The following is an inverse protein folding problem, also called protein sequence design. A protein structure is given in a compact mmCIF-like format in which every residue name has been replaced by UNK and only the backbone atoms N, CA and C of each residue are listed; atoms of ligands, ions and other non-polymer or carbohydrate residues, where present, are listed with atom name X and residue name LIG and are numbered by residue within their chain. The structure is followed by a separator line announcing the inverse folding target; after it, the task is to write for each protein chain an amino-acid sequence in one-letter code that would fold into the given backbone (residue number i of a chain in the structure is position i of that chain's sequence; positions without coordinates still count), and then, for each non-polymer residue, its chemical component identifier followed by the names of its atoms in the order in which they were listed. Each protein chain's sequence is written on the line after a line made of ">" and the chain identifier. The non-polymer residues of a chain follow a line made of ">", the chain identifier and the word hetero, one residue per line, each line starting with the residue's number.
data_IF_171479778819
#
_entry.id   IF_171479778819
#
_cell.length_a   1.000
_cell.length_b   1.000
_cell.length_c   1.000
_cell.angle_alpha   90.00
_cell.angle_beta   90.00
_cell.angle_gamma   90.00
#
_symmetry.space_group_name_H-M   'P 1'
#
loop_
_entity.id
_entity.type
_entity.pdbx_description
1 polymer ?
#
# COMPACT_ATOMS: atom_id res chain seq x y z
N UNK A 1 18.41 -13.57 18.52
CA UNK A 1 17.08 -13.39 17.34
C UNK A 1 17.82 -12.48 16.37
N UNK A 2 18.15 -12.61 15.67
CA UNK A 2 18.75 -11.62 14.31
C UNK A 2 17.52 -10.84 13.97
N UNK A 3 17.40 -9.66 14.05
CA UNK A 3 16.49 -8.90 13.12
C UNK A 3 16.99 -8.77 11.88
N UNK A 4 16.21 -9.20 11.04
CA UNK A 4 16.05 -8.79 9.32
C UNK A 4 16.24 -7.14 8.94
N UNK A 5 17.28 -6.30 8.85
CA UNK A 5 17.52 -4.89 8.68
C UNK A 5 16.54 -4.66 7.54
N UNK A 6 15.61 -5.27 7.24
CA UNK A 6 14.79 -4.83 5.92
C UNK A 6 15.30 -4.59 4.41
N UNK A 7 16.33 -5.11 4.92
CA UNK A 7 17.17 -5.80 3.44
C UNK A 7 16.45 -6.46 2.75
N UNK A 8 16.15 -6.28 1.63
CA UNK A 8 15.64 -6.86 0.00
C UNK A 8 13.75 -6.17 0.25
N UNK A 9 13.50 -4.97 0.65
CA UNK A 9 12.09 -4.79 1.23
C UNK A 9 12.85 -3.30 -0.29
N UNK A 10 11.94 -3.36 -1.31
CA UNK A 10 11.90 -2.30 -2.45
C UNK A 10 10.56 -1.96 -2.58
N UNK A 11 10.60 -0.32 -2.01
CA UNK A 11 9.53 0.58 -2.29
C UNK A 11 8.60 1.56 -4.06
N UNK A 12 7.99 0.95 -4.70
CA UNK A 12 8.02 1.86 -5.77
C UNK A 12 6.77 2.40 -6.01
N UNK A 13 6.40 3.07 -6.87
CA UNK A 13 5.45 3.67 -7.36
C UNK A 13 4.54 2.16 -7.78
N UNK A 14 3.13 2.12 -7.51
CA UNK A 14 1.82 1.37 -8.13
C UNK A 14 2.28 1.24 -9.85
N UNK A 15 1.87 -0.38 -10.50
CA UNK A 15 2.01 -0.66 -11.66
C UNK A 15 0.73 -1.03 -11.99
N UNK A 16 0.13 -1.55 -12.83
CA UNK A 16 -1.36 -1.83 -13.40
C UNK A 16 -0.92 -3.19 -13.10
N UNK A 17 0.62 -4.24 -13.36
CA UNK A 17 0.26 -5.84 -12.57
C UNK A 17 0.50 -5.88 -11.84
N UNK A 18 0.57 -4.96 -10.65
CA UNK A 18 0.27 -4.58 -8.80
C UNK A 18 -0.68 -5.07 -8.54
N UNK A 19 -1.87 -5.31 -9.28
CA UNK A 19 -3.30 -5.42 -8.96
C UNK A 19 -3.62 -6.61 -8.16
N UNK A 20 -3.10 -7.62 -8.94
CA UNK A 20 -2.96 -9.75 -8.18
C UNK A 20 -2.67 -9.37 -7.09
N UNK A 21 -1.28 -8.78 -6.92
CA UNK A 21 -0.88 -8.57 -5.29
C UNK A 21 -1.62 -7.60 -4.53
N UNK A 22 -1.98 -6.56 -4.65
CA UNK A 22 -2.68 -5.73 -3.92
C UNK A 22 -4.65 -6.53 -3.12
N UNK A 23 -5.23 -7.24 -4.61
CA UNK A 23 -6.04 -7.82 -4.13
C UNK A 23 -5.90 -8.74 -3.17
N UNK A 24 -4.81 -9.92 -3.77
CA UNK A 24 -3.92 -10.95 -2.91
C UNK A 24 -4.13 -9.99 -1.10
N UNK A 25 -3.17 -8.96 -0.58
CA UNK A 25 -3.34 -8.37 0.27
C UNK A 25 -4.69 -8.26 0.81
N UNK A 26 -5.65 -7.64 0.29
CA UNK A 26 -6.86 -6.79 0.54
C UNK A 26 -7.44 -7.58 1.30
N UNK A 27 -7.52 -8.99 0.59
CA UNK A 27 -8.32 -10.31 0.74
C UNK A 27 -7.86 -11.34 2.25
N UNK A 28 -6.73 -10.99 2.47
CA UNK A 28 -6.03 -11.71 3.63
C UNK A 28 -7.20 -10.81 4.80
N UNK A 29 -7.41 -9.57 4.93
CA UNK A 29 -7.93 -8.77 6.23
C UNK A 29 -9.81 -8.86 5.70
N UNK A 30 -10.27 -9.59 7.14
CA UNK A 30 -11.86 -9.37 7.04
C UNK A 30 -12.33 -7.78 7.51
N UNK A 31 -12.66 -7.13 6.90
CA UNK A 31 -13.50 -5.49 7.14
C UNK A 31 -13.60 -5.69 9.00
N UNK A 32 -13.53 -4.48 9.37
CA UNK A 32 -14.42 -4.38 10.69
C UNK A 32 -15.55 -4.41 10.80
N UNK A 33 -16.07 -3.87 9.57
CA UNK A 33 -17.64 -3.43 9.72
C UNK A 33 -18.14 -5.10 8.73
N UNK A 34 -17.30 -6.21 8.44
CA UNK A 34 -17.97 -7.65 7.85
C UNK A 34 -18.42 -7.33 6.69
N UNK A 35 -18.02 -6.45 5.82
CA UNK A 35 -17.93 -6.18 4.29
C UNK A 35 -16.34 -6.39 3.87
N UNK A 36 -16.32 -7.83 3.52
CA UNK A 36 -15.20 -8.40 2.38
C UNK A 36 -15.18 -8.01 1.15
N UNK A 37 -13.38 -7.85 1.02
CA UNK A 37 -13.27 -7.20 0.07
C UNK A 37 -13.38 -8.06 -1.17
N UNK A 38 -14.15 -7.28 -2.48
CA UNK A 38 -14.41 -8.37 -3.84
C UNK A 38 -13.26 -7.55 -4.71
N UNK A 39 -13.11 -9.18 -5.75
CA UNK A 39 -12.24 -8.31 -6.67
C UNK A 39 -12.48 -7.14 -7.19
N UNK A 40 -13.68 -7.14 -7.76
CA UNK A 40 -13.96 -5.63 -7.85
C UNK A 40 -14.06 -4.31 -7.31
N UNK A 41 -14.48 -4.17 -6.23
CA UNK A 41 -14.01 -3.61 -5.27
C UNK A 41 -12.68 -3.11 -5.35
N UNK A 42 -11.88 -3.89 -5.15
CA UNK A 42 -10.07 -3.27 -5.00
C UNK A 42 -10.22 -2.83 -6.50
N UNK A 43 -10.88 -3.31 -7.43
CA UNK A 43 -10.01 -2.39 -8.89
C UNK A 43 -10.55 -0.87 -8.78
N UNK A 44 -12.25 -0.99 -8.64
CA UNK A 44 -12.65 0.45 -8.14
C UNK A 44 -11.94 1.41 -7.45
N UNK A 45 -11.41 0.71 -5.90
CA UNK A 45 -10.83 1.52 -5.02
C UNK A 45 -9.68 1.87 -6.07
N UNK A 46 -8.90 1.36 -6.56
CA UNK A 46 -7.19 1.51 -6.89
C UNK A 46 -7.50 2.77 -7.84
N UNK A 47 -8.49 2.57 -8.89
CA UNK A 47 -8.98 3.14 -9.67
C UNK A 47 -9.29 4.68 -9.59
N UNK A 48 -10.30 4.97 -8.16
CA UNK A 48 -10.47 6.35 -7.77
C UNK A 48 -9.63 6.52 -7.00
N UNK A 49 -8.72 6.03 -6.14
CA UNK A 49 -6.96 6.53 -5.76
C UNK A 49 -6.26 7.51 -7.04
N UNK A 50 -5.97 6.18 -8.16
CA UNK A 50 -5.32 6.91 -9.14
C UNK A 50 -6.09 7.75 -9.88
N UNK A 51 -7.43 8.18 -9.86
CA UNK A 51 -8.11 9.53 -10.76
C UNK A 51 -7.43 10.57 -9.37
N UNK A 52 -7.73 10.52 -8.43
CA UNK A 52 -7.50 11.70 -7.73
C UNK A 52 -6.00 12.19 -7.18
N UNK A 53 -5.24 10.80 -6.83
CA UNK A 53 -3.64 11.14 -6.70
C UNK A 53 -2.71 9.90 -8.26
N UNK A 54 -2.42 10.19 -9.12
CA UNK A 54 -1.89 9.39 -9.98
C UNK A 54 -0.87 8.92 -9.58
N UNK A 55 0.35 9.70 -8.69
CA UNK A 55 1.12 9.20 -8.40
C UNK A 55 1.25 8.49 -6.24
N UNK A 56 0.22 9.06 -6.23
CA UNK A 56 -0.08 8.29 -4.74
C UNK A 56 -0.41 7.66 -4.50
N UNK A 57 0.24 6.30 -5.19
CA UNK A 57 0.05 4.45 -4.56
C UNK A 57 1.38 3.95 -4.91
N UNK A 58 1.54 3.57 -3.79
CA UNK A 58 2.65 2.96 -3.72
C UNK A 58 2.75 1.26 -3.22
N UNK A 59 3.82 0.38 -3.52
CA UNK A 59 3.86 -0.83 -3.33
C UNK A 59 5.20 -1.51 -2.90
N UNK A 60 5.16 -2.22 -1.82
CA UNK A 60 6.73 -2.66 -1.10
C UNK A 60 6.07 -4.30 -1.92
N UNK A 61 8.10 -4.60 -2.37
CA UNK A 61 8.09 -6.21 -2.68
C UNK A 61 9.21 -6.54 -2.17
N UNK A 62 9.28 -7.64 -1.77
CA UNK A 62 10.39 -8.85 -1.23
C UNK A 62 10.28 -10.05 -2.77
N UNK A 63 11.89 -9.92 -3.20
CA UNK A 63 11.91 -10.93 -4.29
C UNK A 63 11.13 -11.20 -5.02
N UNK A 64 11.06 -9.60 -5.78
CA UNK A 64 9.57 -9.21 -6.82
C UNK A 64 8.21 -9.33 -6.54
N UNK A 65 7.94 -9.98 -5.95
CA UNK A 65 6.23 -9.82 -5.04
C UNK A 65 5.91 -8.97 -4.15
N UNK A 66 4.51 -8.30 -4.75
CA UNK A 66 3.94 -7.33 -3.59
C UNK A 66 3.73 -7.98 -2.61
N UNK A 67 4.10 -7.41 -1.36
CA UNK A 67 3.91 -7.84 0.10
C UNK A 67 3.44 -6.83 1.04
N UNK A 68 3.42 -5.57 0.04
CA UNK A 68 2.41 -4.38 0.77
C UNK A 68 2.19 -3.17 -0.27
N UNK A 69 1.41 -2.58 0.63
CA UNK A 69 0.90 -1.21 -0.49
C UNK A 69 0.19 -0.05 0.06
N UNK A 70 0.63 1.30 -0.31
CA UNK A 70 0.12 2.25 0.59
C UNK A 70 -0.66 3.75 -0.63
N UNK A 71 -1.49 3.80 0.21
CA UNK A 71 -1.98 4.81 -0.83
C UNK A 71 -2.29 6.22 0.14
N UNK A 72 -1.89 7.58 -1.13
CA UNK A 72 -1.31 9.24 0.30
C UNK A 72 -2.15 10.14 -0.84
N UNK A 73 -2.63 11.10 -0.40
CA UNK A 73 -3.68 11.92 -0.79
C UNK A 73 -3.26 13.61 -0.42
N UNK A 74 -3.16 14.13 -1.60
CA UNK A 74 -3.16 15.37 -0.81
C UNK A 74 -4.49 16.07 -0.87
N UNK A 75 -4.20 17.35 -0.16
CA UNK A 75 -5.98 17.78 0.27
C UNK A 75 -5.32 19.71 0.03
N UNK A 76 -5.07 20.17 -1.09
CA UNK A 76 -4.78 21.66 -1.28
C UNK A 76 -5.56 22.57 -0.25
N UNK A 77 -6.89 22.52 -0.03
CA UNK A 77 -7.64 23.38 0.83
C UNK A 77 -6.85 22.87 2.71
N UNK A 78 -6.74 22.46 3.03
CA UNK A 78 -5.92 22.11 3.93
C UNK A 78 -4.40 21.67 4.32
N UNK A 79 -4.04 21.78 2.98
CA UNK A 79 -2.36 22.15 2.68
C UNK A 79 -1.63 20.78 3.78
N UNK A 80 -2.15 19.81 3.51
CA UNK A 80 -2.10 18.13 4.30
C UNK A 80 -2.11 16.97 2.90
N UNK A 81 -1.34 16.40 3.48
CA UNK A 81 -0.87 14.93 2.80
C UNK A 81 -1.69 13.83 3.79
N UNK A 82 -2.48 13.16 3.04
CA UNK A 82 -3.10 12.13 4.39
C UNK A 82 -2.68 10.62 3.85
N UNK A 83 -1.98 9.49 4.75
CA UNK A 83 -2.12 8.40 4.71
C UNK A 83 -3.76 7.60 4.54
N UNK A 84 -4.40 7.48 3.33
CA UNK A 84 -5.45 6.99 3.20
C UNK A 84 -5.59 5.50 3.83
N UNK A 85 -4.62 4.88 2.86
CA UNK A 85 -4.79 3.01 2.98
C UNK A 85 -3.26 2.89 3.35
N UNK A 86 -2.49 2.20 4.16
CA UNK A 86 -1.58 1.33 4.46
C UNK A 86 -2.24 -0.46 4.88
N UNK A 87 -1.26 -1.55 3.96
CA UNK A 87 -1.59 -2.90 3.98
C UNK A 87 -0.65 -3.51 4.36
N UNK A 88 -0.02 -4.34 4.91
CA UNK A 88 1.28 -5.46 4.79
C UNK A 88 0.40 -6.82 4.88
N UNK A 89 0.87 -7.54 4.01
CA UNK A 89 0.47 -9.17 3.65
C UNK A 89 0.79 -9.61 5.11
N UNK A 90 -0.02 -10.40 5.61
CA UNK A 90 -0.22 -10.49 7.18
C UNK A 90 1.69 -11.97 7.72
N UNK A 91 1.69 -12.45 6.10
CA UNK A 91 3.41 -13.58 6.37
C UNK A 91 4.44 -12.40 6.54
N UNK A 92 4.29 -11.10 6.02
CA UNK A 92 5.44 -9.99 5.98
C UNK A 92 5.11 -9.00 7.09
N UNK A 93 4.44 -9.09 8.12
CA UNK A 93 4.37 -8.04 9.07
C UNK A 93 5.46 -8.66 9.81
N UNK A 94 6.05 -7.45 10.95
CA UNK A 94 7.27 -7.45 11.91
C UNK A 94 8.72 -7.42 10.81
N UNK A 95 8.53 -6.83 9.72
CA UNK A 95 9.64 -7.20 8.71
C UNK A 95 10.21 -5.96 8.85
N UNK A 96 9.50 -4.83 8.76
CA UNK A 96 9.97 -3.40 8.46
C UNK A 96 8.77 -2.83 6.95
N UNK A 97 8.03 -3.53 6.78
CA UNK A 97 7.31 -3.34 5.26
C UNK A 97 6.72 -2.07 5.54
N UNK A 98 6.19 -1.89 6.40
CA UNK A 98 5.30 -1.38 6.79
C UNK A 98 5.64 0.58 7.29
N UNK A 99 7.28 0.16 7.35
CA UNK A 99 7.87 1.25 8.19
C UNK A 99 8.33 2.06 7.01
N UNK A 100 8.85 0.81 5.91
CA UNK A 100 9.25 1.69 4.52
C UNK A 100 8.15 2.36 3.79
N UNK A 101 7.15 1.26 3.57
CA UNK A 101 5.81 1.90 3.14
C UNK A 101 5.64 3.59 3.67
N UNK A 102 6.04 4.00 4.72
CA UNK A 102 5.58 5.50 5.31
C UNK A 102 6.97 6.05 4.99
N UNK A 103 7.60 5.81 5.03
CA UNK A 103 9.46 6.56 4.68
C UNK A 103 8.98 6.98 3.23
N UNK A 104 8.39 6.11 2.38
CA UNK A 104 8.23 6.62 0.76
C UNK A 104 6.56 7.81 1.01
N UNK A 105 5.89 7.29 1.58
CA UNK A 105 4.81 7.95 1.98
C UNK A 105 5.09 9.55 2.57
N UNK A 106 6.07 9.76 3.51
CA UNK A 106 6.39 10.68 3.90
C UNK A 106 7.25 11.88 2.70
N UNK A 107 8.45 10.79 2.10
CA UNK A 107 9.51 11.42 1.44
C UNK A 107 8.27 12.47 0.11
N UNK A 108 7.29 11.58 -0.49
CA UNK A 108 6.44 11.72 -1.47
C UNK A 108 5.43 13.26 -0.95
N UNK A 109 5.30 13.32 0.33
CA UNK A 109 4.30 14.69 0.65
C UNK A 109 5.34 15.77 1.07
N UNK A 110 7.07 15.78 0.68
CA UNK A 110 7.83 17.06 1.41
C UNK A 110 8.05 17.27 -0.07
#
# INVERSE_FOLDING_TARGET
>A
MLTDDGKGILVRKYRSDDLKGIREILLEYPSPTGRAWSGDMVEVFLSDALKKQPDGVFVAEISGKVVGFAAVMYRDWFNIAYLDYIQVKTESMGKGVGHKLMEECIDWAS
#
